data_IF_790483278668
#
_entry.id   IF_790483278668
#
_cell.length_a   1.000
_cell.length_b   1.000
_cell.length_c   1.000
_cell.angle_alpha   90.00
_cell.angle_beta   90.00
_cell.angle_gamma   90.00
#
_symmetry.space_group_name_H-M   'P 1'
#
loop_
_entity.id
_entity.type
_entity.pdbx_description
1 polymer ?
#
# COMPACT_ATOMS: atom_id res chain seq x y z
N UNK A 1 -6.33 -9.46 -34.69
CA UNK A 1 -5.29 -10.88 -34.50
C UNK A 1 -5.48 -10.67 -32.90
N UNK A 2 -5.58 -12.12 -32.53
CA UNK A 2 -5.99 -12.21 -31.15
C UNK A 2 -4.80 -12.56 -30.25
N UNK A 3 -4.56 -11.79 -29.62
CA UNK A 3 -3.45 -12.04 -28.61
C UNK A 3 -3.83 -12.86 -27.18
N UNK A 4 -3.36 -14.27 -27.27
CA UNK A 4 -3.84 -14.87 -26.29
C UNK A 4 -2.64 -14.52 -25.16
N UNK A 5 -2.99 -13.94 -24.10
CA UNK A 5 -2.07 -13.48 -22.99
C UNK A 5 -2.00 -14.67 -22.37
N UNK A 6 -0.79 -15.91 -22.13
CA UNK A 6 -0.95 -16.69 -21.69
C UNK A 6 -0.40 -16.21 -20.01
N UNK A 7 -0.86 -15.86 -19.01
CA UNK A 7 -0.36 -15.74 -17.84
C UNK A 7 0.16 -16.86 -17.15
N UNK A 8 1.77 -17.37 -17.28
CA UNK A 8 2.01 -18.32 -16.90
C UNK A 8 2.76 -17.71 -14.94
N UNK A 9 2.09 -18.02 -14.55
CA UNK A 9 2.38 -17.81 -12.80
C UNK A 9 3.46 -19.01 -12.61
N UNK A 10 4.71 -18.61 -12.70
CA UNK A 10 5.80 -19.42 -12.71
C UNK A 10 5.79 -18.98 -10.97
N UNK A 11 5.59 -19.85 -9.57
CA UNK A 11 5.64 -19.71 -8.52
C UNK A 11 7.15 -20.46 -8.14
N UNK A 12 7.75 -19.69 -8.17
CA UNK A 12 9.24 -19.98 -7.48
C UNK A 12 9.14 -20.08 -6.19
N UNK A 13 8.55 -21.53 -6.05
CA UNK A 13 8.63 -21.73 -3.96
C UNK A 13 10.29 -21.96 -3.63
N UNK A 14 11.05 -20.44 -3.29
CA UNK A 14 12.57 -21.14 -2.70
C UNK A 14 12.16 -21.53 -1.48
N UNK A 15 11.98 -22.65 -0.71
CA UNK A 15 12.08 -23.42 0.35
C UNK A 15 13.66 -23.25 0.40
N UNK A 16 14.44 -22.17 1.41
CA UNK A 16 15.63 -22.17 1.49
C UNK A 16 15.58 -22.81 2.91
N UNK A 17 15.59 -23.93 3.20
CA UNK A 17 16.32 -24.80 4.34
C UNK A 17 17.40 -24.47 5.17
N UNK A 18 17.20 -23.41 5.67
CA UNK A 18 18.40 -22.82 6.92
C UNK A 18 18.38 -23.85 7.83
N UNK A 19 19.50 -24.30 8.05
CA UNK A 19 19.49 -25.22 9.22
C UNK A 19 20.36 -23.66 10.26
N UNK A 20 19.20 -23.39 10.69
CA UNK A 20 19.09 -22.65 11.63
C UNK A 20 19.63 -22.73 13.07
N UNK A 21 20.81 -22.60 13.70
CA UNK A 21 21.02 -22.44 14.94
C UNK A 21 20.33 -21.40 15.97
N UNK A 22 19.82 -22.32 16.81
CA UNK A 22 18.61 -21.47 17.57
C UNK A 22 19.19 -20.28 18.60
N UNK A 23 18.66 -18.90 18.49
CA UNK A 23 19.22 -17.98 19.29
C UNK A 23 18.67 -18.05 21.01
N UNK A 24 19.52 -18.13 22.08
CA UNK A 24 18.82 -18.07 23.54
C UNK A 24 18.52 -17.38 24.56
N UNK A 25 17.49 -16.68 25.11
CA UNK A 25 17.34 -16.05 26.08
C UNK A 25 17.38 -16.71 27.24
N UNK A 26 18.33 -15.90 28.41
CA UNK A 26 18.15 -16.71 30.06
C UNK A 26 17.77 -15.75 30.64
N UNK A 27 16.91 -15.49 31.72
CA UNK A 27 15.77 -14.88 32.23
C UNK A 27 16.30 -14.78 34.00
N UNK A 28 16.70 -13.84 34.70
CA UNK A 28 16.88 -13.85 35.89
C UNK A 28 16.03 -14.87 36.59
N UNK A 29 15.10 -15.50 36.22
CA UNK A 29 14.73 -16.77 36.95
C UNK A 29 15.38 -17.95 37.09
N UNK A 30 16.24 -18.22 35.91
CA UNK A 30 17.10 -19.19 35.61
C UNK A 30 15.95 -19.67 33.99
N UNK A 31 14.99 -19.28 33.62
CA UNK A 31 14.04 -19.74 32.55
C UNK A 31 14.71 -19.34 31.11
N UNK A 32 14.99 -20.30 30.44
CA UNK A 32 15.33 -20.28 29.08
C UNK A 32 14.56 -19.97 28.08
N UNK A 33 14.50 -19.52 27.19
CA UNK A 33 13.80 -19.14 25.85
C UNK A 33 14.68 -19.43 24.56
N UNK A 34 14.21 -20.57 23.49
CA UNK A 34 14.78 -21.04 22.27
C UNK A 34 14.18 -20.23 21.18
N UNK A 35 14.85 -20.06 20.61
CA UNK A 35 13.96 -19.50 19.24
C UNK A 35 15.30 -18.27 18.13
N UNK A 36 14.58 -17.52 17.78
CA UNK A 36 15.51 -16.40 16.84
C UNK A 36 15.48 -15.03 17.44
N UNK A 37 16.13 -14.27 17.95
CA UNK A 37 16.29 -13.06 18.18
C UNK A 37 16.21 -12.01 16.87
N UNK A 38 15.05 -11.49 17.31
CA UNK A 38 14.46 -10.17 16.43
C UNK A 38 15.29 -8.96 16.78
N UNK A 39 15.49 -8.17 17.71
CA UNK A 39 15.84 -6.96 18.17
C UNK A 39 15.52 -7.04 19.67
N UNK A 40 16.30 -5.85 20.14
CA UNK A 40 15.52 -5.00 21.38
C UNK A 40 15.41 -3.43 21.11
N UNK A 41 14.47 -2.85 21.41
CA UNK A 41 13.87 -1.57 20.91
C UNK A 41 12.84 -0.85 21.82
N UNK A 42 13.33 0.24 22.52
CA UNK A 42 11.96 0.48 23.64
C UNK A 42 12.52 -0.08 24.81
N UNK A 43 13.43 -0.86 25.31
CA UNK A 43 13.69 -0.92 26.13
C UNK A 43 12.65 -2.63 26.37
N UNK A 44 12.47 -2.87 25.19
CA UNK A 44 11.87 -4.54 25.39
C UNK A 44 12.67 -5.71 24.15
N UNK A 45 12.61 -6.42 24.61
CA UNK A 45 13.38 -7.58 23.65
C UNK A 45 12.07 -7.75 22.78
N UNK A 46 12.95 -8.23 21.46
CA UNK A 46 11.32 -8.73 20.54
C UNK A 46 12.42 -10.21 20.23
N UNK A 47 11.69 -11.12 20.58
CA UNK A 47 12.40 -13.00 20.38
C UNK A 47 11.11 -14.02 19.47
N UNK A 48 11.09 -14.35 18.10
CA UNK A 48 10.61 -14.99 17.65
C UNK A 48 10.89 -16.71 18.49
N UNK A 49 9.86 -17.36 19.57
CA UNK A 49 9.33 -18.35 19.90
C UNK A 49 9.26 -19.40 18.75
N UNK A 50 9.50 -20.92 18.80
CA UNK A 50 8.96 -21.87 17.63
C UNK A 50 7.44 -21.90 18.21
N UNK A 51 7.78 -21.79 19.42
CA UNK A 51 6.09 -22.73 20.19
C UNK A 51 4.75 -21.46 20.26
N UNK A 52 5.76 -20.56 20.66
CA UNK A 52 4.48 -18.96 21.44
C UNK A 52 4.52 -18.25 20.21
N UNK A 53 5.36 -18.47 19.10
CA UNK A 53 5.43 -17.08 18.03
C UNK A 53 6.45 -15.91 18.40
N UNK A 54 6.04 -14.64 18.15
CA UNK A 54 6.63 -13.55 18.62
C UNK A 54 6.52 -12.67 19.84
N UNK A 55 7.24 -12.86 20.50
CA UNK A 55 6.50 -12.76 21.79
C UNK A 55 7.90 -11.14 22.68
N UNK A 56 7.22 -10.12 23.50
CA UNK A 56 7.78 -9.46 24.08
C UNK A 56 8.55 -9.34 25.27
N UNK A 57 9.86 -8.85 25.21
CA UNK A 57 9.66 -9.18 26.95
C UNK A 57 10.71 -7.84 27.53
N UNK A 58 10.51 -7.61 28.49
CA UNK A 58 11.02 -6.31 29.13
C UNK A 58 12.61 -6.84 29.22
N UNK A 59 13.99 -6.20 28.68
CA UNK A 59 14.99 -6.06 28.83
C UNK A 59 15.49 -6.35 30.43
N UNK A 60 14.92 -5.86 30.99
CA UNK A 60 14.99 -5.86 32.74
C UNK A 60 14.94 -7.00 33.31
N UNK A 61 14.15 -8.28 32.34
CA UNK A 61 14.08 -9.15 33.08
C UNK A 61 15.42 -10.72 32.79
N UNK A 62 15.67 -9.89 31.87
CA UNK A 62 16.59 -10.80 30.83
C UNK A 62 18.17 -10.76 31.81
N UNK A 63 19.01 -11.93 31.82
CA UNK A 63 20.27 -12.14 32.61
C UNK A 63 21.32 -12.43 31.20
N UNK A 64 21.03 -13.41 29.92
CA UNK A 64 21.53 -13.06 29.30
C UNK A 64 21.05 -13.47 27.44
N UNK A 65 21.26 -13.09 26.70
CA UNK A 65 21.36 -12.97 25.25
C UNK A 65 22.49 -13.60 24.35
N UNK A 66 22.14 -15.12 24.00
CA UNK A 66 23.18 -15.78 23.37
C UNK A 66 22.53 -15.41 21.79
N UNK A 67 23.43 -15.26 20.89
CA UNK A 67 22.77 -15.73 19.39
C UNK A 67 24.28 -15.76 18.76
N UNK A 68 24.08 -16.44 17.58
CA UNK A 68 24.67 -17.59 16.57
C UNK A 68 25.26 -16.66 15.50
N UNK A 69 24.41 -15.63 15.42
CA UNK A 69 24.45 -13.79 14.95
C UNK A 69 24.96 -12.93 15.65
N UNK A 70 26.17 -12.28 15.21
CA UNK A 70 26.50 -11.06 15.57
C UNK A 70 25.56 -10.35 15.75
N UNK A 71 25.20 -9.39 16.80
CA UNK A 71 24.65 -8.56 16.99
C UNK A 71 25.16 -7.43 17.26
N UNK A 72 24.40 -5.89 16.95
CA UNK A 72 24.67 -4.74 16.59
C UNK A 72 24.34 -3.91 18.02
N UNK A 73 24.84 -3.83 18.77
CA UNK A 73 24.34 -2.66 20.20
C UNK A 73 24.95 -0.98 19.77
N UNK A 74 23.62 -0.43 20.12
CA UNK A 74 23.96 1.26 20.03
C UNK A 74 23.12 1.37 21.62
N UNK A 75 24.09 2.01 21.86
CA UNK A 75 23.83 3.00 22.99
C UNK A 75 23.37 4.36 23.13
N UNK A 76 22.90 5.07 23.96
CA UNK A 76 22.39 6.48 23.79
C UNK A 76 23.10 7.27 22.94
N UNK A 77 24.26 7.38 23.70
CA UNK A 77 25.50 8.31 22.89
C UNK A 77 25.69 7.93 21.36
N UNK A 78 25.16 6.90 20.56
CA UNK A 78 25.58 6.77 19.32
C UNK A 78 26.40 5.65 19.64
N UNK A 79 27.40 5.12 20.46
CA UNK A 79 28.55 3.83 20.46
C UNK A 79 27.61 2.98 19.97
N UNK A 80 28.47 2.45 18.57
CA UNK A 80 27.85 1.19 18.15
C UNK A 80 29.36 0.15 18.45
N UNK A 81 28.49 -0.68 19.38
CA UNK A 81 29.68 -2.04 19.97
C UNK A 81 28.91 -3.27 18.94
N UNK A 82 29.77 -4.25 19.16
CA UNK A 82 29.32 -5.63 18.29
C UNK A 82 29.77 -6.76 19.40
N UNK A 83 28.88 -8.01 19.08
CA UNK A 83 29.54 -9.13 19.98
C UNK A 83 28.32 -10.43 19.52
N UNK A 84 28.57 -11.37 20.26
CA UNK A 84 27.16 -12.61 19.86
C UNK A 84 26.60 -12.94 21.60
N UNK A 85 27.28 -12.87 22.22
CA UNK A 85 26.57 -12.62 24.11
C UNK A 85 26.91 -11.41 24.18
N UNK A 86 25.21 -11.70 25.12
CA UNK A 86 25.64 -9.80 26.28
C UNK A 86 24.69 -10.70 27.53
N UNK A 87 25.82 -10.64 28.32
CA UNK A 87 25.48 -10.92 30.15
C UNK A 87 25.66 -9.48 30.68
N UNK A 88 24.49 -10.36 31.76
CA UNK A 88 24.17 -9.05 32.66
C UNK A 88 25.42 -9.87 33.78
N UNK A 89 25.73 -8.69 34.55
CA UNK A 89 26.47 -8.59 35.75
C UNK A 89 26.42 -7.29 36.52
N UNK A 90 25.71 -7.60 37.59
CA UNK A 90 25.98 -6.54 38.60
C UNK A 90 25.06 -5.23 38.48
N UNK A 91 24.07 -5.10 37.76
CA UNK A 91 23.21 -3.76 36.47
C UNK A 91 24.05 -3.29 35.61
N UNK A 92 25.43 -4.11 35.23
CA UNK A 92 25.87 -4.06 34.08
C UNK A 92 25.08 -4.69 32.72
N UNK A 93 25.93 -4.61 31.46
CA UNK A 93 25.67 -5.52 30.07
C UNK A 93 27.26 -5.71 29.59
N UNK A 94 27.50 -6.72 30.12
CA UNK A 94 29.23 -7.04 29.10
C UNK A 94 28.67 -7.64 27.73
N UNK A 95 29.38 -7.19 26.86
CA UNK A 95 29.61 -8.12 25.48
C UNK A 95 31.03 -8.38 24.93
N UNK A 96 30.70 -9.65 24.85
CA UNK A 96 32.14 -10.49 24.41
C UNK A 96 32.06 -10.33 22.85
N UNK A 97 33.35 -9.77 22.32
CA UNK A 97 33.55 -9.39 21.05
C UNK A 97 34.15 -10.35 19.86
N UNK A 98 33.81 -10.33 18.35
CA UNK A 98 34.37 -11.54 17.95
C UNK A 98 36.22 -11.59 18.05
N UNK A 99 36.28 -10.38 17.93
CA UNK A 99 37.83 -9.95 17.74
C UNK A 99 38.57 -10.34 18.97
N UNK A 100 39.58 -11.59 19.36
CA UNK A 100 40.28 -11.09 20.65
C UNK A 100 39.95 -10.93 21.96
N UNK A 101 38.79 -12.02 22.57
CA UNK A 101 38.21 -11.95 23.68
C UNK A 101 38.55 -10.52 24.76
N UNK A 102 38.10 -9.39 23.86
CA UNK A 102 38.15 -8.37 24.88
C UNK A 102 36.32 -8.00 25.34
N UNK A 103 36.47 -8.11 25.97
CA UNK A 103 34.94 -7.84 26.81
C UNK A 103 34.59 -6.14 27.12
N UNK A 104 33.35 -5.41 26.60
CA UNK A 104 33.50 -4.61 26.72
C UNK A 104 31.90 -4.39 27.70
N UNK A 105 31.79 -3.66 28.77
CA UNK A 105 30.53 -3.16 29.45
C UNK A 105 30.38 -1.67 29.33
N UNK A 106 28.70 -2.06 29.56
CA UNK A 106 28.22 -0.86 29.55
C UNK A 106 26.72 -1.01 30.42
N UNK A 107 26.08 0.36 30.78
CA UNK A 107 25.20 0.51 31.49
C UNK A 107 23.92 0.17 30.72
N UNK A 108 23.18 -0.68 31.47
CA UNK A 108 21.77 -1.21 30.77
C UNK A 108 21.40 0.06 30.65
N UNK A 109 20.93 0.96 31.28
CA UNK A 109 20.32 2.81 30.99
C UNK A 109 21.04 3.56 29.90
N UNK A 110 21.81 3.22 29.04
CA UNK A 110 22.44 3.73 28.17
C UNK A 110 21.94 2.50 27.04
N UNK A 111 21.69 1.65 26.75
CA UNK A 111 21.25 0.71 25.86
C UNK A 111 20.00 1.56 25.44
N UNK A 112 19.76 1.83 23.82
CA UNK A 112 19.22 2.02 22.93
C UNK A 112 18.56 1.11 22.16
N UNK A 113 19.47 0.39 21.29
CA UNK A 113 18.64 -0.71 20.57
C UNK A 113 19.70 -2.16 20.57
N UNK A 114 19.71 -3.23 19.80
CA UNK A 114 20.47 -3.95 19.50
C UNK A 114 19.60 -4.64 18.85
N UNK A 115 20.66 -5.19 17.10
CA UNK A 115 20.26 -5.75 16.48
C UNK A 115 20.89 -6.72 15.65
N UNK A 116 19.94 -8.09 15.09
CA UNK A 116 20.96 -8.51 14.46
C UNK A 116 22.12 -8.17 13.30
N UNK A 117 23.59 -8.35 13.04
CA UNK A 117 24.16 -7.77 12.09
C UNK A 117 24.22 -8.88 11.10
N UNK A 118 24.51 -8.01 9.97
CA UNK A 118 24.62 -6.63 9.72
C UNK A 118 23.15 -6.20 9.93
N UNK A 119 22.66 -5.02 10.58
CA UNK A 119 21.76 -3.96 10.86
C UNK A 119 20.63 -3.89 9.38
N UNK A 120 19.84 -4.71 9.28
CA UNK A 120 18.95 -4.03 8.01
C UNK A 120 18.33 -3.07 8.01
N UNK A 121 19.44 -2.16 7.32
CA UNK A 121 19.29 -0.63 6.75
C UNK A 121 17.90 -0.32 5.98
N UNK A 122 17.51 -1.14 5.64
CA UNK A 122 16.12 -1.19 4.45
C UNK A 122 15.33 -2.11 5.13
N UNK A 123 13.81 -1.86 5.77
CA UNK A 123 13.19 -2.90 5.96
C UNK A 123 12.18 -2.75 4.98
N UNK A 124 11.83 -4.00 4.36
CA UNK A 124 10.66 -4.30 3.35
C UNK A 124 9.61 -5.64 3.75
N UNK A 125 8.38 -5.16 3.11
CA UNK A 125 7.18 -5.95 3.57
C UNK A 125 6.24 -5.98 2.17
N UNK A 126 5.90 -7.14 2.33
CA UNK A 126 4.73 -6.71 1.25
C UNK A 126 3.56 -7.72 1.79
N UNK A 127 2.71 -7.65 0.32
CA UNK A 127 1.77 -8.76 0.46
C UNK A 127 1.36 -8.98 -0.95
N UNK A 128 0.49 -9.99 -1.47
CA UNK A 128 -0.26 -10.37 -2.18
C UNK A 128 -1.78 -11.16 -1.53
N UNK A 129 -3.02 -10.76 -2.72
CA UNK A 129 -3.90 -10.96 -2.44
C UNK A 129 -5.18 -11.10 -3.49
N UNK A 130 -5.56 -12.53 -3.62
CA UNK A 130 -6.68 -12.39 -4.40
C UNK A 130 -7.78 -13.49 -3.80
N UNK A 131 -8.71 -13.12 -4.19
CA UNK A 131 -10.52 -13.21 -4.25
C UNK A 131 -11.11 -13.78 -5.69
N UNK A 132 -11.85 -15.23 -5.45
CA UNK A 132 -12.41 -15.47 -6.61
C UNK A 132 -13.93 -15.95 -6.25
N UNK A 133 -15.02 -15.46 -6.93
CA UNK A 133 -16.10 -15.84 -6.95
C UNK A 133 -16.79 -16.16 -8.11
N UNK A 134 -17.51 -17.47 -8.15
CA UNK A 134 -18.44 -18.11 -9.01
C UNK A 134 -20.03 -18.55 -8.86
N UNK A 135 -21.14 -18.04 -9.52
CA UNK A 135 -22.35 -17.99 -9.24
C UNK A 135 -22.75 -18.82 -10.63
N UNK A 136 -23.09 -19.85 -10.47
CA UNK A 136 -24.46 -20.59 -12.07
C UNK A 136 -25.62 -20.74 -11.27
N UNK A 137 -26.92 -21.11 -11.91
CA UNK A 137 -28.27 -20.72 -11.27
C UNK A 137 -29.03 -20.38 -12.53
N UNK A 138 -29.65 -19.27 -12.07
CA UNK A 138 -30.58 -18.28 -13.26
C UNK A 138 -29.84 -17.22 -13.22
N UNK A 139 -28.84 -17.06 -13.47
CA UNK A 139 -27.90 -16.12 -13.75
C UNK A 139 -26.14 -16.64 -13.80
N UNK A 140 -25.53 -16.14 -14.64
CA UNK A 140 -23.76 -16.29 -14.47
C UNK A 140 -23.45 -15.47 -13.47
N UNK A 141 -22.28 -15.15 -13.10
CA UNK A 141 -21.14 -14.22 -12.93
C UNK A 141 -20.12 -14.98 -12.46
N UNK A 142 -18.79 -14.48 -12.53
CA UNK A 142 -17.75 -14.38 -12.42
C UNK A 142 -16.99 -13.07 -11.94
N UNK A 143 -16.35 -13.27 -10.32
CA UNK A 143 -15.68 -11.86 -10.09
C UNK A 143 -13.90 -12.65 -9.74
N UNK A 144 -13.21 -11.89 -10.13
CA UNK A 144 -11.80 -11.72 -9.70
C UNK A 144 -11.31 -10.97 -9.60
N UNK A 145 -10.77 -10.71 -8.19
CA UNK A 145 -9.94 -9.62 -7.96
C UNK A 145 -8.29 -10.48 -7.26
N UNK A 146 -7.23 -9.01 -7.82
CA UNK A 146 -6.18 -9.14 -7.15
C UNK A 146 -5.90 -7.93 -7.10
N UNK A 147 -5.52 -7.80 -5.46
CA UNK A 147 -4.49 -6.80 -4.91
C UNK A 147 -3.22 -7.02 -4.78
N UNK A 148 -2.32 -6.29 -4.14
CA UNK A 148 -0.96 -6.14 -4.20
C UNK A 148 -0.72 -5.03 -3.07
N UNK A 149 0.34 -5.38 -2.01
CA UNK A 149 1.68 -3.99 -1.37
C UNK A 149 2.36 -4.65 -1.11
N UNK A 150 3.42 -3.37 -1.33
CA UNK A 150 4.97 -3.32 -1.31
C UNK A 150 5.62 -1.99 -0.27
N UNK A 151 5.88 -2.12 0.31
CA UNK A 151 6.91 -0.95 1.23
C UNK A 151 8.12 -1.15 1.74
N UNK A 152 8.93 0.05 1.50
CA UNK A 152 10.09 -0.19 2.00
C UNK A 152 10.70 0.81 2.44
N UNK A 153 11.32 0.66 4.00
CA UNK A 153 11.61 1.98 4.42
C UNK A 153 12.44 1.86 5.36
N UNK A 154 13.60 3.38 5.20
CA UNK A 154 14.96 3.49 5.52
C UNK A 154 14.44 4.42 6.76
N UNK A 155 15.62 4.93 7.16
CA UNK A 155 15.56 6.26 8.12
C UNK A 155 15.16 7.47 7.45
N UNK A 156 15.39 7.83 6.20
CA UNK A 156 14.83 9.28 5.74
C UNK A 156 14.04 8.54 4.31
N UNK A 157 14.01 7.14 3.65
CA UNK A 157 12.91 7.06 2.53
C UNK A 157 12.15 6.10 2.95
N UNK A 158 10.78 6.51 2.46
CA UNK A 158 10.00 5.74 2.55
C UNK A 158 9.07 5.66 0.97
N UNK A 159 9.16 4.10 0.64
CA UNK A 159 8.62 4.27 -0.49
C UNK A 159 7.39 2.93 -0.36
N UNK A 160 6.51 3.27 -1.42
CA UNK A 160 5.14 2.30 -0.75
C UNK A 160 4.35 2.33 -2.33
N UNK A 161 4.04 1.27 -2.83
CA UNK A 161 3.51 0.47 -3.76
C UNK A 161 2.18 -0.25 -3.82
N UNK A 162 1.36 -0.07 -4.13
CA UNK A 162 -0.15 -0.71 -4.06
C UNK A 162 -0.63 -1.09 -5.59
N UNK A 163 -1.51 -2.16 -5.54
CA UNK A 163 -2.25 -1.94 -6.76
C UNK A 163 -3.29 -3.33 -6.71
N UNK A 164 -4.67 -2.78 -7.47
CA UNK A 164 -5.55 -4.04 -7.74
C UNK A 164 -6.05 -4.20 -8.98
N UNK A 165 -6.69 -5.28 -9.02
CA UNK A 165 -7.21 -5.66 -10.68
C UNK A 165 -8.95 -5.95 -9.99
N UNK A 166 -10.12 -6.00 -10.62
CA UNK A 166 -11.27 -6.06 -10.28
C UNK A 166 -11.64 -6.55 -11.79
N UNK A 167 -11.94 -7.89 -12.40
CA UNK A 167 -12.64 -8.22 -13.05
C UNK A 167 -14.03 -8.98 -13.24
N UNK A 168 -14.93 -8.87 -13.57
CA UNK A 168 -16.52 -8.98 -13.16
C UNK A 168 -16.88 -9.46 -14.46
N UNK A 169 -17.60 -10.69 -14.55
CA UNK A 169 -17.74 -11.19 -16.10
C UNK A 169 -19.76 -11.67 -15.51
N UNK A 170 -20.40 -11.33 -16.44
CA UNK A 170 -21.78 -11.78 -16.05
C UNK A 170 -22.62 -12.47 -17.73
N UNK A 171 -23.43 -13.05 -17.64
CA UNK A 171 -24.53 -13.30 -18.78
C UNK A 171 -25.19 -11.95 -18.73
N UNK A 172 -25.37 -11.66 -20.34
CA UNK A 172 -26.84 -10.91 -21.12
C UNK A 172 -27.45 -11.51 -21.14
N UNK A 173 -28.81 -10.85 -21.43
CA UNK A 173 -30.20 -11.36 -21.80
C UNK A 173 -30.07 -12.42 -23.02
N UNK A 174 -28.90 -12.77 -23.52
CA UNK A 174 -28.89 -13.31 -24.88
C UNK A 174 -28.01 -14.85 -24.28
N UNK A 175 -27.18 -14.73 -23.15
CA UNK A 175 -27.06 -15.90 -22.61
C UNK A 175 -25.23 -15.73 -22.81
N UNK A 176 -24.92 -14.69 -23.49
CA UNK A 176 -23.41 -14.41 -23.75
C UNK A 176 -22.59 -13.93 -22.72
N UNK A 177 -21.70 -14.03 -22.34
CA UNK A 177 -20.88 -13.58 -21.38
C UNK A 177 -19.99 -12.27 -21.96
N UNK A 178 -20.38 -11.60 -21.16
CA UNK A 178 -20.27 -10.00 -21.53
C UNK A 178 -18.96 -9.47 -19.53
N UNK A 179 -18.25 -8.58 -19.71
CA UNK A 179 -17.33 -8.16 -18.77
C UNK A 179 -18.39 -7.01 -18.14
N UNK A 180 -18.76 -7.02 -17.19
CA UNK A 180 -19.21 -5.63 -16.14
C UNK A 180 -18.52 -5.19 -15.56
N UNK A 181 -17.37 -5.41 -15.18
CA UNK A 181 -16.37 -4.99 -14.33
C UNK A 181 -14.93 -5.27 -15.02
N UNK A 182 -13.79 -3.74 -15.55
CA UNK A 182 -12.56 -4.51 -15.14
C UNK A 182 -12.11 -3.17 -14.96
N UNK A 183 -11.42 -2.75 -13.89
CA UNK A 183 -10.80 -2.06 -13.35
C UNK A 183 -9.35 -2.21 -12.97
N UNK A 184 -8.13 -1.53 -12.80
CA UNK A 184 -6.78 -1.78 -12.59
C UNK A 184 -6.94 -0.47 -12.41
N UNK A 185 -5.79 -0.34 -11.23
CA UNK A 185 -5.31 0.75 -10.14
C UNK A 185 -3.84 0.38 -9.89
N UNK A 186 -3.00 1.23 -10.19
CA UNK A 186 -1.77 1.45 -9.23
C UNK A 186 -1.36 2.28 -8.73
N UNK A 187 -1.22 2.77 -7.63
CA UNK A 187 -0.57 3.81 -6.63
C UNK A 187 1.05 3.49 -6.03
N UNK A 188 2.00 4.58 -6.76
CA UNK A 188 3.27 4.60 -6.01
C UNK A 188 3.11 5.92 -5.32
N UNK A 189 3.84 5.72 -4.02
CA UNK A 189 4.23 7.04 -3.26
C UNK A 189 5.64 7.09 -3.03
N UNK A 190 6.66 7.79 -2.78
CA UNK A 190 7.71 8.53 -1.94
C UNK A 190 7.48 9.13 -1.26
N UNK A 191 8.35 9.08 -0.10
CA UNK A 191 8.58 9.84 0.64
C UNK A 191 9.90 10.41 1.52
N UNK A 192 10.46 11.59 1.73
CA UNK A 192 11.39 11.80 1.67
C UNK A 192 11.42 12.57 3.23
N UNK A 193 12.24 12.00 4.13
CA UNK A 193 11.85 12.80 5.72
C UNK A 193 13.00 13.59 6.11
N UNK A 194 12.31 14.60 6.26
CA UNK A 194 13.53 15.67 6.88
C UNK A 194 13.72 15.67 8.02
N UNK A 195 12.59 15.19 8.71
CA UNK A 195 12.95 15.40 10.16
C UNK A 195 12.41 13.41 10.86
N UNK A 196 12.31 12.86 11.63
CA UNK A 196 11.75 12.23 12.20
C UNK A 196 9.99 11.67 11.79
N UNK A 197 9.48 13.00 11.88
CA UNK A 197 8.38 13.51 11.78
C UNK A 197 7.92 14.13 10.53
N UNK A 198 8.30 15.39 9.54
CA UNK A 198 8.11 15.61 8.35
C UNK A 198 9.02 15.30 7.41
N UNK A 199 7.73 14.92 6.51
CA UNK A 199 8.11 14.24 5.08
C UNK A 199 7.95 15.41 3.92
N UNK A 200 8.49 15.47 2.58
CA UNK A 200 7.99 15.32 1.46
C UNK A 200 7.50 14.62 0.94
N UNK A 201 6.30 14.57 0.03
CA UNK A 201 5.84 13.27 -0.62
C UNK A 201 5.91 13.89 -2.34
N UNK A 202 6.16 12.53 -2.75
CA UNK A 202 5.57 12.41 -4.39
C UNK A 202 4.38 11.27 -4.53
N UNK A 203 3.44 11.29 -5.32
CA UNK A 203 2.69 10.17 -5.43
C UNK A 203 2.33 10.20 -7.10
N UNK A 204 2.06 8.81 -7.69
CA UNK A 204 2.04 8.72 -8.72
C UNK A 204 0.59 7.50 -8.93
N UNK A 205 -0.52 7.88 -9.49
CA UNK A 205 -1.77 7.29 -9.29
C UNK A 205 -2.17 7.27 -10.74
N UNK A 206 -1.91 5.81 -11.23
CA UNK A 206 -2.75 5.29 -12.55
C UNK A 206 -3.89 4.78 -12.33
N UNK A 207 -4.99 4.79 -12.75
CA UNK A 207 -6.24 3.85 -13.23
C UNK A 207 -7.02 3.68 -14.69
N UNK A 208 -7.12 2.88 -14.77
CA UNK A 208 -7.63 2.29 -16.17
C UNK A 208 -9.44 1.63 -15.88
N UNK A 209 -10.41 2.08 -16.26
CA UNK A 209 -11.88 1.35 -16.54
C UNK A 209 -12.45 1.83 -17.53
N UNK A 210 -12.35 0.46 -17.50
CA UNK A 210 -12.91 -0.36 -18.83
C UNK A 210 -14.76 0.61 -19.42
N UNK A 211 -15.50 0.10 -18.38
CA UNK A 211 -16.72 0.10 -18.04
C UNK A 211 -17.15 1.40 -18.19
N UNK A 212 -16.12 2.59 -17.28
CA UNK A 212 -16.72 4.05 -17.25
C UNK A 212 -15.69 4.67 -18.29
N UNK A 213 -15.38 3.90 -19.67
CA UNK A 213 -15.00 4.04 -20.83
C UNK A 213 -13.52 5.19 -20.53
N UNK A 214 -12.92 5.05 -19.59
CA UNK A 214 -12.11 5.89 -19.18
C UNK A 214 -10.58 4.70 -19.44
N UNK A 215 -10.24 5.56 -20.87
CA UNK A 215 -8.88 5.05 -21.10
C UNK A 215 -7.33 5.19 -19.97
N UNK A 216 -7.57 5.90 -19.45
CA UNK A 216 -6.47 6.30 -18.22
C UNK A 216 -6.89 7.16 -17.16
N UNK A 217 -7.06 7.61 -15.89
CA UNK A 217 -6.32 8.50 -15.22
C UNK A 217 -5.15 8.36 -14.43
N UNK A 218 -4.27 9.49 -14.51
CA UNK A 218 -3.02 9.63 -14.10
C UNK A 218 -2.69 10.91 -13.11
N UNK A 219 -2.78 10.87 -12.25
CA UNK A 219 -2.38 11.68 -10.80
C UNK A 219 -1.36 11.35 -10.22
N UNK A 220 -0.90 12.53 -10.84
CA UNK A 220 0.77 13.29 -10.44
C UNK A 220 0.96 14.41 -9.18
N UNK A 221 1.19 13.84 -7.79
CA UNK A 221 1.48 14.98 -6.91
C UNK A 221 2.37 15.10 -5.89
N UNK A 222 2.86 15.99 -5.42
CA UNK A 222 3.62 16.47 -4.66
C UNK A 222 3.60 17.63 -3.31
N UNK A 223 3.84 17.06 -2.67
CA UNK A 223 3.77 18.37 -0.97
C UNK A 223 4.45 17.95 0.41
N UNK A 224 3.75 18.46 1.15
CA UNK A 224 4.38 18.04 2.54
C UNK A 224 3.38 16.85 3.25
N UNK A 225 3.98 16.21 4.11
CA UNK A 225 3.25 15.40 5.26
C UNK A 225 3.98 15.38 6.61
N UNK A 226 2.77 14.75 7.89
CA UNK A 226 3.25 14.63 8.75
C UNK A 226 3.12 13.36 9.42
N UNK A 227 4.37 12.81 9.75
CA UNK A 227 3.84 11.53 10.70
C UNK A 227 3.47 11.57 12.39
N UNK A 228 2.51 11.05 12.28
CA UNK A 228 1.91 11.68 14.04
C UNK A 228 2.47 10.05 14.45
N UNK A 229 2.27 9.03 14.09
CA UNK A 229 3.09 7.88 15.29
C UNK A 229 3.70 6.98 14.10
N UNK A 230 4.44 6.21 14.26
CA UNK A 230 5.42 5.42 13.22
C UNK A 230 5.81 4.65 14.00
N UNK A 231 4.95 3.46 15.12
CA UNK A 231 5.33 2.62 15.82
C UNK A 231 5.01 1.19 15.36
N UNK A 232 5.60 0.07 15.64
CA UNK A 232 4.85 -1.34 15.48
C UNK A 232 3.57 -1.78 15.00
N UNK A 233 2.77 -0.84 16.08
CA UNK A 233 1.03 -1.17 15.81
C UNK A 233 0.42 -0.61 15.83
N UNK A 234 1.25 1.14 15.52
CA UNK A 234 0.00 1.95 14.78
C UNK A 234 0.81 3.18 14.12
N UNK A 235 0.85 3.48 12.89
CA UNK A 235 1.30 4.28 11.87
C UNK A 235 0.50 5.04 11.05
N UNK A 236 0.24 6.20 11.84
CA UNK A 236 -0.27 7.43 11.14
C UNK A 236 0.05 8.41 10.72
N UNK A 237 -0.35 8.98 9.46
CA UNK A 237 0.22 10.30 9.03
C UNK A 237 -0.70 11.05 7.90
N UNK A 238 -0.47 12.33 8.18
CA UNK A 238 -1.22 13.08 7.19
C UNK A 238 -0.21 13.81 6.28
N UNK A 239 -0.98 13.99 4.70
CA UNK A 239 -0.39 14.70 3.70
C UNK A 239 -1.24 16.09 3.15
N UNK A 240 -0.51 16.56 2.32
CA UNK A 240 -1.24 17.64 1.50
C UNK A 240 -0.08 18.68 0.33
N UNK A 241 -0.58 18.87 -0.36
CA UNK A 241 0.05 18.97 -1.93
C UNK A 241 -0.51 19.48 -2.73
N UNK A 242 0.24 20.01 -4.22
CA UNK A 242 -0.55 20.64 -5.30
C UNK A 242 0.16 18.98 -6.15
N UNK A 243 -1.20 18.72 -7.11
CA UNK A 243 -1.35 17.80 -8.04
C UNK A 243 -1.69 18.42 -9.45
N UNK A 244 -1.32 16.96 -10.53
CA UNK A 244 -2.10 17.52 -11.55
C UNK A 244 -2.46 16.09 -11.96
N UNK A 245 -3.55 16.28 -12.50
CA UNK A 245 -5.09 14.98 -13.40
C UNK A 245 -4.61 15.07 -14.61
N UNK A 246 -4.68 14.44 -15.15
CA UNK A 246 -5.00 13.73 -16.80
C UNK A 246 -5.79 12.66 -16.94
N UNK A 247 -6.59 12.96 -17.53
CA UNK A 247 -7.44 11.73 -17.68
C UNK A 247 -8.05 11.61 -19.17
N UNK A 248 -8.20 10.75 -19.61
CA UNK A 248 -8.41 10.33 -21.32
C UNK A 248 -9.78 9.12 -20.91
N UNK A 249 -10.69 9.58 -22.07
CA UNK A 249 -11.63 8.78 -22.45
C UNK A 249 -11.98 8.44 -23.36
N UNK A 250 -12.43 6.70 -23.63
CA UNK A 250 -12.59 6.08 -25.26
C UNK A 250 -13.58 6.57 -25.98
N UNK A 251 -14.91 6.70 -24.95
CA UNK A 251 -16.11 7.27 -26.32
C UNK A 251 -17.34 8.14 -25.31
N UNK A 252 -16.46 9.07 -25.03
CA UNK A 252 -17.47 10.52 -24.59
C UNK A 252 -17.98 11.10 -25.64
N UNK A 253 -18.05 10.55 -27.00
CA UNK A 253 -19.00 11.14 -27.97
C UNK A 253 -19.42 9.35 -29.22
N UNK A 254 -19.90 8.74 -27.91
CA UNK A 254 -20.55 7.42 -28.74
C UNK A 254 -21.87 7.23 -29.43
N UNK A 255 -22.58 8.57 -29.39
CA UNK A 255 -23.36 8.45 -29.93
C UNK A 255 -23.27 9.47 -31.74
N UNK A 256 -22.90 8.66 -32.73
CA UNK A 256 -23.01 9.42 -34.11
C UNK A 256 -24.06 9.87 -34.18
N UNK A 257 -24.89 10.39 -33.70
CA UNK A 257 -26.10 11.05 -33.99
C UNK A 257 -25.71 12.96 -32.91
N UNK A 258 -25.23 12.58 -32.62
CA UNK A 258 -24.66 13.93 -32.16
C UNK A 258 -22.83 14.46 -32.80
N UNK A 259 -22.42 13.92 -33.81
CA UNK A 259 -21.34 14.35 -34.84
C UNK A 259 -21.57 14.56 -35.78
N UNK A 260 -22.76 14.84 -36.27
CA UNK A 260 -23.31 15.59 -37.46
C UNK A 260 -24.62 15.81 -38.04
N UNK A 261 -25.30 15.59 -37.45
CA UNK A 261 -26.84 16.49 -37.32
C UNK A 261 -27.25 17.89 -36.46
N UNK A 262 -27.46 18.90 -36.62
CA UNK A 262 -27.92 19.77 -35.50
C UNK A 262 -29.17 19.77 -34.95
N UNK A 263 -29.20 19.60 -33.70
CA UNK A 263 -30.49 18.91 -33.38
C UNK A 263 -31.26 20.27 -33.72
N UNK A 264 -32.37 19.85 -33.92
CA UNK A 264 -33.26 20.88 -34.60
C UNK A 264 -33.76 21.96 -33.72
N UNK A 265 -33.68 22.67 -34.15
CA UNK A 265 -33.65 24.31 -33.26
C UNK A 265 -32.54 25.67 -32.82
N UNK A 266 -31.44 24.52 -32.48
CA UNK A 266 -30.25 25.07 -31.65
C UNK A 266 -28.96 24.99 -33.17
N UNK A 267 -28.90 25.95 -34.23
CA UNK A 267 -28.24 26.04 -35.03
C UNK A 267 -26.40 25.81 -34.76
N UNK A 268 -25.66 24.58 -34.42
CA UNK A 268 -24.32 24.58 -34.53
C UNK A 268 -23.77 24.76 -33.05
N UNK A 269 -24.80 24.19 -32.13
CA UNK A 269 -24.25 24.10 -30.66
C UNK A 269 -24.28 22.79 -29.91
N UNK A 270 -23.00 22.30 -29.49
CA UNK A 270 -23.30 21.07 -28.58
C UNK A 270 -22.93 21.32 -27.06
N UNK A 271 -23.77 20.90 -26.43
CA UNK A 271 -23.73 20.45 -25.03
C UNK A 271 -22.93 19.62 -24.73
N UNK A 272 -21.96 19.52 -24.01
CA UNK A 272 -21.24 17.76 -23.61
C UNK A 272 -21.09 18.24 -22.07
N UNK A 273 -21.73 17.49 -21.11
CA UNK A 273 -20.73 17.53 -19.37
C UNK A 273 -21.46 19.01 -19.20
N UNK A 274 -22.00 19.94 -19.37
CA UNK A 274 -22.02 21.39 -18.90
C UNK A 274 -20.48 21.89 -18.71
N UNK A 275 -19.48 21.94 -19.71
CA UNK A 275 -18.17 22.36 -19.53
C UNK A 275 -17.88 23.17 -21.46
N UNK A 276 -18.60 22.46 -22.11
CA UNK A 276 -18.28 23.07 -23.34
C UNK A 276 -19.08 23.57 -24.58
N UNK A 277 -19.22 24.36 -24.54
CA UNK A 277 -20.24 24.50 -25.76
C UNK A 277 -19.42 25.32 -26.83
N UNK A 278 -19.55 24.50 -27.99
CA UNK A 278 -18.75 24.69 -29.25
C UNK A 278 -19.89 25.33 -30.66
N UNK A 279 -19.67 25.78 -31.41
CA UNK A 279 -19.92 25.66 -33.05
C UNK A 279 -18.98 24.89 -33.74
N UNK A 280 -20.13 23.67 -34.14
CA UNK A 280 -19.44 22.83 -35.04
C UNK A 280 -19.83 23.18 -36.66
N UNK A 281 -18.85 24.55 -37.23
CA UNK A 281 -19.16 25.21 -38.27
C UNK A 281 -18.08 24.39 -39.56
N UNK A 282 -16.85 23.53 -39.09
CA UNK A 282 -16.09 23.22 -40.23
C UNK A 282 -15.40 21.20 -39.33
N UNK A 283 -15.40 20.42 -39.95
CA UNK A 283 -14.79 19.25 -39.76
C UNK A 283 -13.40 18.99 -39.48
N UNK A 284 -12.47 20.24 -39.64
CA UNK A 284 -11.55 19.92 -38.56
C UNK A 284 -11.78 20.50 -37.44
N UNK A 285 -12.22 21.73 -37.09
CA UNK A 285 -13.44 22.04 -35.42
C UNK A 285 -13.80 20.79 -34.65
N UNK A 286 -14.35 20.47 -35.57
CA UNK A 286 -15.03 18.98 -34.93
C UNK A 286 -14.18 17.81 -35.12
N UNK A 287 -12.84 17.50 -35.31
CA UNK A 287 -11.81 16.74 -34.77
C UNK A 287 -11.27 17.20 -33.50
N UNK A 288 -10.86 18.43 -33.42
CA UNK A 288 -9.87 19.15 -32.73
C UNK A 288 -10.88 19.00 -31.23
N UNK A 289 -12.14 19.86 -31.32
CA UNK A 289 -13.03 19.62 -29.85
C UNK A 289 -13.26 18.07 -29.78
N UNK A 290 -13.62 17.30 -29.97
CA UNK A 290 -13.76 15.67 -29.77
C UNK A 290 -12.13 15.56 -29.39
N UNK A 291 -10.72 15.53 -30.11
CA UNK A 291 -10.44 15.33 -29.05
C UNK A 291 -10.15 16.24 -27.72
N UNK A 292 -10.30 17.34 -27.65
CA UNK A 292 -10.51 18.29 -26.58
C UNK A 292 -11.16 17.62 -25.52
N UNK A 293 -12.59 17.19 -25.72
CA UNK A 293 -13.43 17.06 -24.83
C UNK A 293 -13.13 15.36 -24.32
N UNK A 294 -12.47 14.64 -25.26
CA UNK A 294 -12.31 13.59 -24.58
C UNK A 294 -10.67 13.34 -23.65
N UNK A 295 -10.04 14.43 -23.52
CA UNK A 295 -9.13 14.84 -22.42
C UNK A 295 -9.41 15.43 -21.56
N UNK A 296 -8.96 15.58 -20.38
CA UNK A 296 -9.10 16.69 -19.07
C UNK A 296 -7.61 16.50 -18.55
N UNK A 297 -7.46 18.23 -17.98
CA UNK A 297 -6.04 18.08 -17.44
C UNK A 297 -6.45 19.07 -16.56
N UNK A 298 -6.30 18.67 -15.24
CA UNK A 298 -6.72 19.56 -14.47
C UNK A 298 -5.64 20.22 -12.99
N UNK A 299 -5.22 21.30 -12.60
CA UNK A 299 -4.41 21.66 -11.24
C UNK A 299 -5.35 21.12 -10.29
N UNK A 300 -4.85 20.10 -9.05
CA UNK A 300 -5.32 20.03 -8.05
C UNK A 300 -4.85 20.19 -6.54
N UNK A 301 -5.43 20.40 -5.48
CA UNK A 301 -5.06 20.04 -4.75
C UNK A 301 -5.43 18.88 -3.60
N UNK A 302 -4.27 17.86 -3.16
CA UNK A 302 -4.42 16.91 -2.54
C UNK A 302 -4.10 17.05 -1.15
N UNK A 303 -4.75 16.52 -0.63
CA UNK A 303 -5.10 16.16 1.04
C UNK A 303 -4.96 14.40 1.19
N UNK A 304 -4.81 13.83 1.96
CA UNK A 304 -5.05 12.62 2.61
C UNK A 304 -4.85 12.57 3.98
N UNK A 305 -4.74 10.72 4.24
CA UNK A 305 -4.35 10.16 5.49
C UNK A 305 -3.78 9.06 5.24
N UNK A 306 -2.54 8.13 5.64
CA UNK A 306 -2.39 7.10 6.13
C UNK A 306 -2.76 6.29 7.23
N UNK A 307 -3.77 5.86 7.22
CA UNK A 307 -3.56 5.10 8.88
C UNK A 307 -3.44 3.25 8.65
N UNK A 308 -2.54 2.91 9.63
CA UNK A 308 -1.79 1.34 9.71
C UNK A 308 -2.47 0.68 11.20
N UNK A 309 -3.70 0.00 11.64
CA UNK A 309 -3.57 -0.29 13.07
C UNK A 309 -3.26 -1.59 13.50
N UNK A 310 -2.88 -2.38 14.26
CA UNK A 310 -2.76 -3.64 14.85
C UNK A 310 -3.66 -3.62 15.94
N UNK A 311 -4.11 -3.25 16.36
CA UNK A 311 -5.22 -3.65 17.51
C UNK A 311 -4.68 -5.38 18.19
N UNK A 312 -4.61 -6.25 17.27
CA UNK A 312 -4.26 -7.31 18.01
C UNK A 312 -3.20 -8.06 17.05
N UNK A 313 -3.33 -8.96 18.01
CA UNK A 313 -1.63 -9.85 17.17
C UNK A 313 -2.05 -10.28 15.70
N UNK A 314 -3.34 -10.71 15.50
CA UNK A 314 -3.43 -11.31 14.23
C UNK A 314 -4.82 -10.16 13.37
N UNK A 315 -4.97 -9.05 13.91
CA UNK A 315 -5.64 -8.30 13.17
C UNK A 315 -5.29 -6.99 12.91
N UNK A 316 -5.46 -6.78 11.66
CA UNK A 316 -4.34 -5.40 10.91
C UNK A 316 -5.49 -4.70 9.91
N UNK A 317 -5.24 -3.62 11.00
CA UNK A 317 -6.85 -2.52 9.58
C UNK A 317 -5.80 -2.08 9.37
N UNK A 318 -6.12 -1.42 8.10
CA UNK A 318 -5.53 -0.19 6.81
C UNK A 318 -6.53 0.87 6.59
N UNK A 319 -6.44 2.07 6.45
CA UNK A 319 -7.31 2.54 5.61
C UNK A 319 -6.15 3.79 5.04
N UNK A 320 -6.80 4.13 4.13
CA UNK A 320 -6.41 5.15 3.01
C UNK A 320 -7.23 6.25 2.98
N UNK A 321 -7.13 7.53 2.93
CA UNK A 321 -8.07 8.57 2.06
C UNK A 321 -6.88 9.95 1.34
N UNK A 322 -7.57 9.70 0.03
CA UNK A 322 -7.33 11.14 -0.57
C UNK A 322 -8.33 11.80 -1.17
N UNK A 323 -8.11 13.20 -0.91
CA UNK A 323 -9.20 14.06 -1.44
C UNK A 323 -8.40 14.79 -2.64
N UNK A 324 -9.25 15.35 -3.38
CA UNK A 324 -8.33 16.35 -4.52
C UNK A 324 -9.20 17.12 -5.24
N UNK A 325 -9.55 18.35 -4.58
CA UNK A 325 -10.16 18.96 -5.34
C UNK A 325 -9.43 19.96 -6.65
N UNK A 326 -10.31 20.05 -7.77
CA UNK A 326 -9.81 21.09 -8.79
C UNK A 326 -9.29 22.29 -8.24
N UNK A 327 -7.94 22.86 -8.53
CA UNK A 327 -7.86 24.10 -8.20
C UNK A 327 -8.78 25.28 -9.17
N UNK A 328 -8.80 24.61 -10.30
CA UNK A 328 -9.97 26.15 -11.41
C UNK A 328 -11.58 25.92 -11.32
N UNK A 329 -11.80 24.90 -11.01
CA UNK A 329 -13.28 24.51 -10.45
C UNK A 329 -13.32 24.02 -8.97
N UNK A 330 -13.77 24.23 -8.16
CA UNK A 330 -13.86 24.27 -6.76
C UNK A 330 -15.06 23.25 -6.26
N UNK A 331 -16.08 23.13 -7.23
CA UNK A 331 -17.01 22.38 -7.20
C UNK A 331 -16.59 20.69 -7.89
N UNK A 332 -15.36 20.65 -8.64
CA UNK A 332 -14.89 19.68 -9.16
C UNK A 332 -13.84 19.11 -8.47
N UNK A 333 -14.24 17.76 -7.57
CA UNK A 333 -13.16 17.40 -7.38
C UNK A 333 -13.63 15.97 -6.94
N UNK A 334 -12.37 14.68 -6.43
CA UNK A 334 -12.53 13.03 -6.67
C UNK A 334 -12.13 13.08 -4.95
N UNK A 335 -12.39 11.78 -4.61
CA UNK A 335 -12.17 11.49 -3.46
C UNK A 335 -11.99 9.74 -3.19
N UNK A 336 -11.11 9.35 -2.86
CA UNK A 336 -10.76 7.49 -2.63
C UNK A 336 -10.67 7.30 -1.51
N UNK A 337 -11.17 6.83 -1.13
CA UNK A 337 -11.18 6.10 0.17
C UNK A 337 -10.85 4.60 0.12
N UNK A 338 -9.61 3.79 0.51
CA UNK A 338 -9.73 2.58 1.02
C UNK A 338 -9.34 2.04 2.11
N UNK A 339 -10.34 0.85 2.72
CA UNK A 339 -10.14 0.40 4.10
C UNK A 339 -10.24 -1.26 3.58
N UNK A 340 -8.99 -1.37 4.77
CA UNK A 340 -9.15 -3.46 4.68
C UNK A 340 -8.62 -3.61 5.54
N UNK A 341 -9.27 -4.86 6.24
CA UNK A 341 -9.17 -5.65 7.45
C UNK A 341 -8.65 -6.69 7.23
N UNK A 342 -7.33 -7.30 7.90
CA UNK A 342 -6.65 -8.20 7.47
C UNK A 342 -6.81 -9.56 8.46
N UNK A 343 -7.24 -10.52 8.39
CA UNK A 343 -7.21 -11.60 9.56
C UNK A 343 -5.99 -12.74 9.41
N UNK A 344 -4.81 -12.84 10.05
CA UNK A 344 -4.00 -13.53 10.33
C UNK A 344 -4.43 -15.15 10.65
N UNK A 345 -3.80 -16.02 9.86
CA UNK A 345 -4.90 -17.43 9.61
C UNK A 345 -3.19 -18.16 10.08
N UNK A 346 -1.88 -18.07 9.38
CA UNK A 346 -0.93 -18.38 9.87
C UNK A 346 0.44 -16.91 10.18
N UNK A 347 1.25 -17.04 10.22
CA UNK A 347 2.49 -16.05 10.02
C UNK A 347 2.58 -14.93 8.99
N UNK A 348 1.90 -16.38 7.39
CA UNK A 348 2.11 -15.88 6.01
C UNK A 348 1.14 -15.60 5.42
N UNK A 349 0.16 -16.62 5.58
CA UNK A 349 -1.38 -16.24 5.17
C UNK A 349 -2.55 -15.23 6.30
N UNK A 350 -3.05 -15.12 5.51
CA UNK A 350 -4.35 -14.27 6.00
C UNK A 350 -5.57 -14.34 5.10
N UNK A 351 -6.66 -13.89 5.56
CA UNK A 351 -7.71 -13.44 5.13
C UNK A 351 -7.74 -11.77 5.00
N UNK A 352 -8.69 -11.25 3.69
CA UNK A 352 -8.93 -10.45 3.56
C UNK A 352 -10.38 -9.71 3.45
N UNK A 353 -10.62 -8.51 4.27
CA UNK A 353 -12.16 -7.88 3.73
C UNK A 353 -11.57 -6.36 3.07
N UNK A 354 -11.88 -5.82 2.14
CA UNK A 354 -11.38 -4.46 1.53
C UNK A 354 -12.70 -4.22 1.44
N UNK A 355 -12.80 -2.39 1.55
CA UNK A 355 -13.87 -1.54 0.85
C UNK A 355 -12.79 -0.62 0.29
N UNK A 356 -13.52 -0.39 -1.07
CA UNK A 356 -12.67 0.92 -1.45
C UNK A 356 -14.22 1.90 -2.08
N UNK A 357 -13.99 3.02 -2.15
CA UNK A 357 -15.02 3.82 -2.31
C UNK A 357 -14.10 4.98 -3.27
N UNK A 358 -14.84 5.03 -4.35
CA UNK A 358 -14.11 6.32 -5.37
C UNK A 358 -15.72 7.28 -5.45
N UNK A 359 -15.38 8.60 -5.49
CA UNK A 359 -16.07 9.46 -5.69
C UNK A 359 -15.53 10.47 -6.74
N UNK A 360 -16.37 10.76 -7.66
CA UNK A 360 -16.39 11.86 -8.44
C UNK A 360 -17.15 12.84 -8.75
N UNK A 361 -17.12 13.98 -8.61
CA UNK A 361 -18.23 14.99 -8.48
C UNK A 361 -18.79 15.39 -9.78
N UNK A 362 -17.82 14.94 -10.83
CA UNK A 362 -18.17 14.93 -12.18
C UNK A 362 -17.81 14.19 -13.16
N UNK A 363 -18.24 13.09 -12.84
CA UNK A 363 -18.37 12.01 -13.58
C UNK A 363 -18.98 11.61 -15.40
N UNK A 364 -17.98 10.74 -16.08
CA UNK A 364 -18.27 10.62 -17.32
C UNK A 364 -19.86 10.76 -17.24
N UNK A 365 -20.26 10.82 -18.91
CA UNK A 365 -21.77 10.65 -19.72
C UNK A 365 -21.94 8.97 -19.05
N UNK A 366 -23.16 8.60 -18.41
CA UNK A 366 -23.29 7.43 -17.95
C UNK A 366 -22.91 6.96 -16.80
N UNK A 367 -21.86 7.69 -16.53
CA UNK A 367 -20.78 6.65 -14.87
C UNK A 367 -21.83 7.05 -13.23
N UNK A 368 -21.68 6.12 -12.81
CA UNK A 368 -22.08 6.78 -10.93
C UNK A 368 -21.21 7.77 -10.75
N UNK A 369 -21.09 8.35 -10.46
CA UNK A 369 -20.62 9.70 -9.32
C UNK A 369 -20.05 8.74 -7.90
N UNK A 370 -20.32 7.67 -7.77
CA UNK A 370 -19.97 6.96 -6.34
C UNK A 370 -20.13 5.53 -7.13
N UNK A 371 -18.78 4.70 -6.73
CA UNK A 371 -18.46 3.48 -6.98
C UNK A 371 -17.52 2.87 -5.54
N UNK A 372 -18.35 1.37 -5.21
CA UNK A 372 -17.75 1.40 -4.00
C UNK A 372 -17.42 -0.16 -4.42
N UNK A 373 -16.32 -0.84 -4.20
CA UNK A 373 -16.08 -2.16 -4.11
C UNK A 373 -15.89 -2.78 -2.82
N UNK A 374 -16.23 -3.98 -2.87
CA UNK A 374 -16.55 -4.98 -1.56
C UNK A 374 -15.40 -5.94 -1.98
N UNK A 375 -14.35 -6.51 -1.32
CA UNK A 375 -13.49 -7.45 -1.91
C UNK A 375 -13.01 -8.43 -0.61
N UNK A 376 -14.02 -9.77 -0.69
CA UNK A 376 -13.07 -10.83 0.04
C UNK A 376 -11.76 -11.59 -0.81
N UNK A 377 -10.81 -11.67 0.33
CA UNK A 377 -9.63 -12.77 -0.09
C UNK A 377 -8.87 -13.49 0.45
N UNK A 378 -8.14 -14.09 -0.06
CA UNK A 378 -7.12 -14.87 0.95
C UNK A 378 -5.97 -14.47 0.42
N UNK A 379 -4.76 -13.90 1.11
CA UNK A 379 -3.29 -13.14 0.57
C UNK A 379 -2.09 -14.24 1.86
N UNK A 380 -1.15 -14.12 1.29
CA UNK A 380 0.43 -14.25 1.45
C UNK A 380 0.85 -12.58 1.96
N UNK A 381 1.02 -12.80 3.07
CA UNK A 381 2.68 -11.64 3.27
C UNK A 381 4.07 -12.32 3.35
N UNK A 382 5.15 -11.08 2.88
CA UNK A 382 7.02 -11.64 2.81
C UNK A 382 7.04 -10.16 3.53
#
# INVERSE_FOLDING_TARGET
>A
MRIRVSIIVTIFLLVVWGTGFADEVIFENGERLIGTFVRVEGKKLIFKSQIAGEISVDIAKIDEIHSEKLMEIILDDGTLLKGKTIKREEGTFTVQKEQEGSEQTFVKADLYEIYPSPRPRVKWSGNISAGFKSSHGSSFSEDTNVDWSFRLRTKKHRFRQSGWLVLERSEDSNGDKVTTEENFTVLAIYDYFFTKKIFGYWSERFKKDHIDDLDYRITSAWGGGYQWMETDRLNFSTFAGLGYLQEKYNSRVSNPAYLGTEPPGIAGFKYVQGRYTGRLSDPITEKKWLKDISRRNDLILQSGYHFDWKPFTKIHYLSNLTYNPSIDDWGDHNLTHDSEVRASITDKIYATFKFILDYDSDPGEDSASTDTDYILGLGVKF
#
